data_IF_524653577561
#
_entry.id   IF_524653577561
#
_cell.length_a   1.000
_cell.length_b   1.000
_cell.length_c   1.000
_cell.angle_alpha   90.00
_cell.angle_beta   90.00
_cell.angle_gamma   90.00
#
_symmetry.space_group_name_H-M   'P 1'
#
loop_
_entity.id
_entity.type
_entity.pdbx_description
1 polymer ?
#
# COMPACT_ATOMS: atom_id res chain seq x y z
N UNK A 1 -42.94 -91.22 -21.11
CA UNK A 1 -43.02 -91.49 -19.75
C UNK A 1 -41.89 -90.69 -19.06
N UNK A 2 -42.25 -89.84 -18.34
CA UNK A 2 -41.32 -88.78 -17.00
C UNK A 2 -40.50 -87.80 -17.56
N UNK A 3 -40.79 -86.89 -17.63
CA UNK A 3 -40.15 -86.05 -17.81
C UNK A 3 -38.99 -85.18 -16.88
N UNK A 4 -38.09 -84.97 -17.20
CA UNK A 4 -36.98 -84.06 -16.12
C UNK A 4 -37.00 -82.73 -16.19
N UNK A 5 -37.67 -81.84 -15.69
CA UNK A 5 -37.53 -80.48 -15.86
C UNK A 5 -35.90 -79.84 -15.56
N UNK A 6 -35.09 -79.30 -16.45
CA UNK A 6 -34.05 -78.81 -16.07
C UNK A 6 -33.95 -77.16 -15.38
N UNK A 7 -33.70 -76.95 -14.01
CA UNK A 7 -33.69 -75.59 -13.46
C UNK A 7 -32.50 -75.06 -14.36
N UNK A 8 -32.40 -73.91 -14.55
CA UNK A 8 -31.67 -72.72 -15.64
C UNK A 8 -31.55 -71.98 -14.11
N UNK A 9 -30.12 -72.00 -13.53
CA UNK A 9 -29.84 -70.74 -12.39
C UNK A 9 -29.55 -69.50 -13.07
N UNK A 10 -30.07 -68.48 -13.01
CA UNK A 10 -29.62 -67.11 -13.23
C UNK A 10 -28.60 -66.47 -12.14
N UNK A 11 -27.41 -66.15 -12.90
CA UNK A 11 -26.80 -65.32 -12.02
C UNK A 11 -26.85 -64.14 -11.84
N UNK A 12 -27.93 -63.34 -11.45
CA UNK A 12 -27.30 -61.63 -11.68
C UNK A 12 -26.09 -61.58 -11.06
N UNK A 13 -25.45 -60.74 -11.62
CA UNK A 13 -24.19 -59.61 -11.49
C UNK A 13 -24.82 -58.68 -10.91
N UNK A 14 -24.89 -58.06 -10.07
CA UNK A 14 -25.18 -56.91 -9.87
C UNK A 14 -23.93 -55.59 -9.74
N UNK A 15 -23.84 -55.04 -10.83
CA UNK A 15 -23.15 -53.88 -10.59
C UNK A 15 -23.59 -52.63 -9.82
N UNK A 16 -22.80 -52.87 -9.08
CA UNK A 16 -22.59 -51.61 -7.71
C UNK A 16 -21.98 -50.32 -8.46
N UNK A 17 -22.66 -49.41 -8.69
CA UNK A 17 -22.18 -47.79 -9.42
C UNK A 17 -21.62 -47.37 -8.17
N UNK A 18 -20.20 -47.31 -7.44
CA UNK A 18 -20.21 -46.36 -6.66
C UNK A 18 -20.03 -44.85 -6.95
N UNK A 19 -21.43 -44.20 -6.82
CA UNK A 19 -21.41 -42.96 -6.81
C UNK A 19 -20.47 -42.29 -5.98
N UNK A 20 -19.55 -42.23 -6.51
CA UNK A 20 -18.49 -40.84 -5.64
C UNK A 20 -19.24 -39.52 -5.18
N UNK A 21 -19.88 -39.52 -3.92
CA UNK A 21 -20.25 -38.47 -3.89
C UNK A 21 -19.03 -37.45 -3.99
N UNK A 22 -18.98 -36.41 -4.86
CA UNK A 22 -17.88 -35.29 -4.91
C UNK A 22 -18.60 -34.51 -4.08
N UNK A 23 -18.33 -34.70 -2.56
CA UNK A 23 -18.05 -33.43 -1.61
C UNK A 23 -18.24 -32.72 -2.17
N UNK A 24 -19.02 -31.07 -1.90
CA UNK A 24 -18.76 -29.57 -2.36
C UNK A 24 -17.60 -29.39 -2.06
N UNK A 25 -16.35 -28.87 -2.53
CA UNK A 25 -15.39 -28.66 -1.84
C UNK A 25 -16.05 -27.20 -0.84
N UNK A 26 -15.60 -26.80 0.42
CA UNK A 26 -16.28 -25.93 0.86
C UNK A 26 -14.95 -25.16 0.59
N UNK A 27 -15.26 -23.82 -0.44
CA UNK A 27 -15.03 -22.72 -0.44
C UNK A 27 -14.69 -22.03 0.99
N UNK A 28 -13.40 -22.34 1.30
CA UNK A 28 -13.00 -21.03 2.82
C UNK A 28 -13.54 -19.55 2.55
N UNK A 29 -14.52 -19.27 3.39
CA UNK A 29 -14.61 -17.76 2.23
C UNK A 29 -13.12 -17.14 2.62
N UNK A 30 -12.95 -15.95 1.85
CA UNK A 30 -11.55 -15.29 1.49
C UNK A 30 -11.69 -14.41 3.43
N UNK A 31 -10.80 -14.62 4.16
CA UNK A 31 -10.47 -13.64 4.95
C UNK A 31 -10.47 -12.36 4.30
N UNK A 32 -11.29 -11.63 5.66
CA UNK A 32 -11.52 -10.24 5.85
C UNK A 32 -11.58 -9.64 6.68
N UNK A 33 -10.98 -8.19 6.65
CA UNK A 33 -10.99 -7.11 7.77
C UNK A 33 -12.87 -7.15 7.74
N UNK A 34 -12.49 -7.17 9.60
CA UNK A 34 -13.68 -7.09 10.05
C UNK A 34 -14.12 -6.37 11.01
N UNK A 35 -14.46 -5.04 10.89
CA UNK A 35 -14.58 -3.36 11.59
C UNK A 35 -14.89 -3.97 13.31
N UNK A 36 -15.80 -4.91 13.17
CA UNK A 36 -16.66 -5.64 14.51
C UNK A 36 -15.91 -5.89 15.88
N UNK A 37 -14.70 -6.30 15.20
CA UNK A 37 -13.71 -6.56 16.12
C UNK A 37 -12.59 -5.59 16.36
N UNK A 38 -12.88 -4.57 15.92
CA UNK A 38 -11.92 -3.64 16.20
C UNK A 38 -12.26 -3.17 17.58
N UNK A 39 -10.99 -3.16 18.38
CA UNK A 39 -10.88 -2.70 20.11
C UNK A 39 -11.95 -1.40 20.38
N UNK A 40 -12.14 -1.16 21.31
CA UNK A 40 -12.30 0.08 21.65
C UNK A 40 -10.77 1.22 21.64
N UNK A 41 -10.78 1.73 20.82
CA UNK A 41 -9.90 2.95 20.27
C UNK A 41 -9.85 4.38 21.32
N UNK A 42 -10.91 4.45 22.19
CA UNK A 42 -10.86 6.30 22.66
C UNK A 42 -9.84 6.08 23.56
N UNK A 43 -9.26 5.40 23.69
CA UNK A 43 -8.34 5.55 24.70
C UNK A 43 -6.82 5.29 24.15
N UNK A 44 -6.88 5.49 22.49
CA UNK A 44 -5.90 5.48 21.56
C UNK A 44 -5.05 6.78 21.31
N UNK A 45 -4.06 6.92 22.01
CA UNK A 45 -3.60 8.63 21.64
C UNK A 45 -1.72 7.99 21.37
N UNK A 46 -1.23 8.26 19.62
CA UNK A 46 0.03 8.23 19.29
C UNK A 46 0.78 8.60 20.04
N UNK A 47 0.61 9.74 20.34
CA UNK A 47 1.93 10.68 21.31
C UNK A 47 2.02 10.57 22.57
N UNK A 48 1.43 9.46 22.96
CA UNK A 48 1.37 8.91 24.63
C UNK A 48 1.96 7.19 24.61
N UNK A 49 1.10 6.86 23.06
CA UNK A 49 0.99 4.89 23.33
C UNK A 49 3.09 4.67 23.98
N UNK A 50 2.91 3.47 24.65
CA UNK A 50 4.04 3.13 25.25
C UNK A 50 3.37 1.28 25.18
N UNK A 51 4.63 0.61 24.28
CA UNK A 51 4.12 -0.68 23.68
C UNK A 51 4.75 -1.41 24.75
N UNK A 52 4.31 -2.53 25.40
CA UNK A 52 4.96 -4.03 26.10
C UNK A 52 6.11 -4.44 25.61
N UNK A 53 6.64 -4.77 26.53
CA UNK A 53 8.36 -4.87 26.33
C UNK A 53 8.36 -6.59 26.80
N UNK A 54 9.42 -7.82 26.31
CA UNK A 54 9.46 -8.89 26.88
C UNK A 54 9.31 -9.79 25.97
N UNK A 55 8.49 -11.09 26.32
CA UNK A 55 8.14 -12.39 25.52
C UNK A 55 7.01 -11.33 24.59
N UNK A 56 7.10 -10.88 23.69
CA UNK A 56 6.39 -9.90 22.66
C UNK A 56 6.97 -10.74 21.35
N UNK A 57 5.29 -10.00 20.24
CA UNK A 57 5.42 -10.76 18.94
C UNK A 57 6.39 -8.73 18.43
N UNK A 58 7.16 -8.96 17.93
CA UNK A 58 8.13 -7.70 18.00
C UNK A 58 7.82 -6.96 16.12
N UNK A 59 7.58 -5.76 16.15
CA UNK A 59 8.01 -5.32 15.10
C UNK A 59 8.84 -4.16 14.80
N UNK A 60 10.46 -4.24 13.68
CA UNK A 60 10.87 -3.63 13.83
C UNK A 60 10.42 -2.49 12.69
N UNK A 61 10.00 -1.60 13.15
CA UNK A 61 9.30 -0.39 12.13
C UNK A 61 10.47 0.52 11.95
N UNK A 62 10.77 0.44 10.77
CA UNK A 62 12.01 0.94 10.02
C UNK A 62 11.51 2.45 9.11
N UNK A 63 11.14 3.26 9.40
CA UNK A 63 11.19 4.75 9.03
C UNK A 63 12.62 5.83 8.89
N UNK A 64 12.12 7.03 8.15
CA UNK A 64 12.59 8.27 8.58
C UNK A 64 11.96 8.67 9.92
N UNK A 65 12.69 8.76 11.06
CA UNK A 65 12.16 9.18 12.23
C UNK A 65 12.79 10.95 12.11
N UNK A 66 14.23 10.76 11.62
CA UNK A 66 14.65 12.14 12.10
C UNK A 66 15.42 12.19 10.47
N UNK A 67 15.38 14.11 10.26
CA UNK A 67 16.20 14.83 9.23
C UNK A 67 14.57 15.07 7.95
N UNK A 68 15.16 14.95 7.12
CA UNK A 68 14.20 16.10 6.09
C UNK A 68 12.81 14.86 5.44
N UNK A 69 12.90 13.26 5.79
CA UNK A 69 12.01 12.70 5.70
C UNK A 69 11.10 12.75 6.94
N UNK A 70 11.51 12.43 7.98
CA UNK A 70 10.49 12.60 9.14
C UNK A 70 8.93 12.96 9.34
N UNK A 71 8.81 13.45 8.50
CA UNK A 71 7.27 13.55 8.22
C UNK A 71 6.57 11.90 8.16
N UNK A 72 7.30 11.22 7.23
CA UNK A 72 6.53 9.85 6.97
C UNK A 72 6.91 9.25 8.05
N UNK A 73 8.00 9.02 8.80
CA UNK A 73 7.86 8.71 10.35
C UNK A 73 6.69 8.18 11.36
N UNK A 74 6.28 9.89 11.02
CA UNK A 74 5.19 10.46 12.22
C UNK A 74 4.14 9.42 11.31
N UNK A 75 3.38 9.62 9.78
CA UNK A 75 2.21 8.75 9.03
C UNK A 75 2.97 7.19 9.59
N UNK A 76 3.36 7.06 9.48
CA UNK A 76 3.87 5.28 9.19
C UNK A 76 4.13 4.99 11.15
N UNK A 77 4.09 5.55 12.06
CA UNK A 77 4.12 5.39 13.45
C UNK A 77 2.33 5.90 13.93
N UNK A 78 2.01 6.61 13.68
CA UNK A 78 0.45 6.43 13.47
C UNK A 78 0.00 5.94 13.20
N UNK A 79 0.04 4.73 12.20
CA UNK A 79 -0.53 3.22 11.73
C UNK A 79 -0.18 2.29 12.21
N UNK A 80 0.90 2.16 12.28
CA UNK A 80 1.56 1.14 12.68
C UNK A 80 0.92 0.97 14.26
N UNK A 81 1.05 1.67 15.07
CA UNK A 81 0.78 1.86 16.44
C UNK A 81 -0.97 1.81 16.17
N UNK A 82 -1.83 2.04 15.79
CA UNK A 82 -2.89 2.09 15.64
C UNK A 82 -3.51 0.44 14.84
N UNK A 83 -2.70 -0.11 14.59
CA UNK A 83 -3.13 -1.69 14.92
C UNK A 83 -2.19 -2.34 15.66
N UNK A 84 -1.38 -1.82 15.97
CA UNK A 84 -0.52 -3.07 17.34
C UNK A 84 -1.57 -2.34 18.35
N UNK A 85 -2.06 -1.27 18.64
CA UNK A 85 -2.85 -1.00 20.05
C UNK A 85 -4.49 -1.77 20.04
N UNK A 86 -4.93 -1.77 19.02
CA UNK A 86 -6.36 -2.56 18.56
C UNK A 86 -5.95 -3.59 19.17
N UNK A 87 -4.93 -4.73 18.62
CA UNK A 87 -4.54 -6.04 18.53
C UNK A 87 -4.19 -6.01 20.43
N UNK A 88 -3.49 -5.55 20.63
CA UNK A 88 -2.94 -5.71 22.15
C UNK A 88 -4.02 -5.36 23.07
N UNK A 89 -4.97 -4.38 22.59
CA UNK A 89 -6.11 -4.33 23.61
C UNK A 89 -7.49 -5.64 23.66
N UNK A 90 -6.99 -5.85 22.42
CA UNK A 90 -7.99 -7.98 22.12
C UNK A 90 -6.86 -8.54 23.01
N UNK A 91 -6.34 -8.11 23.38
CA UNK A 91 -5.23 -9.92 24.32
C UNK A 91 -3.67 -9.95 23.21
N UNK A 92 -3.48 -9.43 22.15
CA UNK A 92 -1.98 -9.65 21.65
C UNK A 92 -2.82 -10.98 20.22
N UNK A 93 -1.50 -10.85 19.64
CA UNK A 93 -1.40 -11.54 18.23
C UNK A 93 -1.53 -13.20 18.95
N UNK A 94 -2.56 -13.89 18.16
CA UNK A 94 -2.14 -15.67 18.46
C UNK A 94 -1.25 -16.15 17.39
N UNK A 95 -0.18 -16.85 18.49
CA UNK A 95 1.15 -17.22 18.03
C UNK A 95 1.97 -18.45 18.50
N UNK A 96 1.78 -19.79 17.98
CA UNK A 96 2.74 -20.57 18.80
C UNK A 96 1.93 -21.43 19.75
N UNK A 97 0.78 -21.34 19.64
CA UNK A 97 0.04 -21.48 20.61
C UNK A 97 -0.92 -20.52 22.13
N UNK A 98 0.19 -19.28 21.93
CA UNK A 98 0.17 -18.60 22.74
C UNK A 98 -0.35 -17.15 22.09
N UNK A 99 -1.16 -16.23 23.06
CA UNK A 99 -1.20 -14.60 22.58
C UNK A 99 0.18 -14.10 23.12
N UNK A 100 0.31 -13.22 22.06
CA UNK A 100 1.51 -11.94 22.63
C UNK A 100 1.19 -11.24 22.44
N UNK A 101 1.92 -9.84 23.50
CA UNK A 101 1.35 -8.37 22.92
C UNK A 101 2.15 -8.13 22.02
N UNK A 102 2.25 -7.71 20.88
CA UNK A 102 2.70 -6.66 20.11
C UNK A 102 3.48 -5.38 20.25
N UNK A 103 4.56 -5.76 20.11
CA UNK A 103 5.57 -4.34 20.93
C UNK A 103 6.29 -3.70 19.50
N UNK A 104 6.45 -2.64 19.20
CA UNK A 104 7.17 -1.86 17.89
C UNK A 104 8.20 -1.41 18.54
N UNK A 105 9.57 -1.45 17.82
CA UNK A 105 10.77 -1.12 17.90
C UNK A 105 11.44 0.06 16.36
N UNK A 106 11.47 1.16 16.77
CA UNK A 106 11.60 2.25 15.78
C UNK A 106 12.66 1.67 15.29
N UNK A 107 13.41 1.77 14.34
CA UNK A 107 14.45 1.86 12.86
C UNK A 107 14.52 3.10 12.34
N UNK A 108 15.45 4.11 12.80
CA UNK A 108 15.31 5.40 12.24
C UNK A 108 16.29 5.17 11.60
N UNK A 109 16.18 5.47 9.98
CA UNK A 109 16.51 5.26 8.70
C UNK A 109 17.24 6.39 8.06
N UNK A 110 17.38 7.70 8.86
CA UNK A 110 17.23 8.77 8.14
C UNK A 110 17.38 8.82 6.65
N UNK A 111 16.51 8.24 5.94
CA UNK A 111 16.80 8.02 4.23
C UNK A 111 18.15 8.00 3.89
N UNK A 112 18.95 7.29 4.58
CA UNK A 112 20.14 6.94 4.42
C UNK A 112 20.89 5.66 4.55
N UNK A 113 21.39 5.18 3.09
CA UNK A 113 21.48 3.43 3.19
C UNK A 113 22.53 2.95 4.24
N UNK A 114 23.35 3.85 4.68
CA UNK A 114 24.36 2.91 5.38
C UNK A 114 24.25 3.03 6.71
N UNK A 115 22.99 3.95 7.35
CA UNK A 115 22.13 3.78 8.35
C UNK A 115 20.84 2.94 8.74
N UNK A 116 20.62 2.91 7.38
CA UNK A 116 19.35 1.66 7.54
C UNK A 116 19.94 0.61 7.65
N UNK A 117 20.74 0.45 6.84
CA UNK A 117 21.91 -1.19 6.88
C UNK A 117 21.99 -1.59 8.36
N UNK A 118 22.50 -0.88 9.07
CA UNK A 118 23.24 -0.59 10.75
C UNK A 118 21.71 -1.11 11.45
N UNK A 119 21.06 -0.28 11.27
CA UNK A 119 19.50 -0.14 12.33
C UNK A 119 18.89 -1.57 11.79
N UNK A 120 18.50 -1.78 10.78
CA UNK A 120 18.31 -2.92 10.33
C UNK A 120 18.76 -4.53 10.68
N UNK A 121 19.88 -4.25 11.05
CA UNK A 121 20.90 -5.43 11.15
C UNK A 121 21.10 -5.23 13.28
N UNK A 122 20.68 -4.25 13.44
CA UNK A 122 20.42 -4.43 15.11
C UNK A 122 19.09 -4.98 15.31
N UNK A 123 17.84 -4.67 14.50
CA UNK A 123 16.86 -5.14 14.70
C UNK A 123 16.64 -6.26 14.60
N UNK A 124 17.41 -6.98 13.82
CA UNK A 124 17.07 -8.56 13.73
C UNK A 124 18.07 -9.54 14.49
N UNK A 125 18.86 -8.84 14.58
CA UNK A 125 20.45 -9.58 15.68
C UNK A 125 20.23 -9.17 17.38
N UNK A 126 19.95 -7.95 17.65
CA UNK A 126 19.95 -8.00 19.26
C UNK A 126 18.56 -7.57 19.69
N UNK A 127 17.34 -6.74 18.79
CA UNK A 127 16.16 -6.99 19.09
C UNK A 127 15.59 -8.24 19.02
N UNK A 128 15.77 -8.69 18.00
CA UNK A 128 15.19 -9.89 17.17
C UNK A 128 13.75 -10.13 16.79
N UNK A 129 13.72 -8.94 16.12
CA UNK A 129 12.20 -8.69 15.59
C UNK A 129 11.63 -9.82 14.51
N UNK A 130 9.98 -10.30 14.96
CA UNK A 130 9.48 -11.09 14.05
C UNK A 130 9.28 -10.29 12.58
N UNK A 131 8.88 -9.14 12.05
CA UNK A 131 9.14 -8.84 11.26
C UNK A 131 9.90 -7.18 11.01
N UNK A 132 10.48 -6.94 10.05
CA UNK A 132 10.59 -6.01 9.58
C UNK A 132 9.45 -4.94 8.79
N UNK A 133 8.89 -4.04 8.85
CA UNK A 133 8.13 -3.31 8.64
C UNK A 133 8.24 -1.93 7.90
N UNK A 134 8.04 -1.67 6.57
CA UNK A 134 8.74 -0.23 6.09
C UNK A 134 9.36 -0.63 5.02
N UNK A 135 10.16 0.48 4.34
CA UNK A 135 9.74 2.32 4.86
C UNK A 135 9.94 2.71 3.34
N UNK A 136 9.80 4.43 3.62
CA UNK A 136 10.08 5.12 2.56
C UNK A 136 11.39 5.24 1.74
N UNK A 137 11.15 5.68 0.26
CA UNK A 137 12.01 5.21 -0.75
C UNK A 137 12.87 3.54 -0.84
N UNK A 138 12.60 3.62 -2.28
CA UNK A 138 12.90 2.33 -2.64
C UNK A 138 14.45 2.04 -2.37
N UNK A 139 14.91 3.28 -2.67
CA UNK A 139 16.41 2.79 -2.61
C UNK A 139 16.80 2.00 -1.23
N UNK A 140 16.39 2.70 -0.23
CA UNK A 140 16.35 2.30 1.34
C UNK A 140 15.43 0.77 1.64
N UNK A 141 14.07 0.47 0.78
CA UNK A 141 13.76 -0.32 0.67
C UNK A 141 14.75 -1.44 0.40
N UNK A 142 15.34 -1.42 -0.68
CA UNK A 142 16.52 -2.35 -1.20
C UNK A 142 17.58 -2.93 -0.58
N UNK A 143 18.28 -1.85 0.22
CA UNK A 143 19.17 -2.15 1.81
C UNK A 143 18.26 -3.18 2.96
N UNK A 144 17.41 -3.24 3.57
CA UNK A 144 16.13 -3.21 4.65
C UNK A 144 16.26 -4.63 3.72
N UNK A 145 15.69 -5.19 2.67
CA UNK A 145 15.28 -6.21 1.79
C UNK A 145 16.34 -7.33 1.81
N UNK A 146 17.69 -7.01 1.77
CA UNK A 146 19.40 -7.42 1.39
C UNK A 146 19.22 -8.19 2.79
N UNK A 147 19.27 -6.93 4.06
CA UNK A 147 19.11 -7.67 5.66
C UNK A 147 17.60 -8.85 6.02
N UNK A 148 16.95 -8.29 5.52
CA UNK A 148 15.51 -9.42 5.93
C UNK A 148 16.52 -10.91 4.91
N UNK A 149 16.71 -10.73 3.65
CA UNK A 149 16.96 -12.23 3.50
C UNK A 149 18.17 -12.69 3.95
N UNK A 150 19.54 -12.27 4.53
CA UNK A 150 20.34 -12.28 5.62
C UNK A 150 19.81 -13.02 6.68
N UNK A 151 18.86 -12.86 7.23
CA UNK A 151 18.80 -12.87 8.65
C UNK A 151 17.47 -14.05 8.32
N UNK A 152 17.00 -14.24 7.75
CA UNK A 152 15.43 -14.98 7.20
C UNK A 152 14.34 -14.24 7.99
N UNK A 153 14.15 -12.55 8.21
CA UNK A 153 12.96 -11.85 8.92
C UNK A 153 12.27 -11.73 7.40
N UNK A 154 10.88 -12.02 8.26
CA UNK A 154 10.14 -11.32 7.08
C UNK A 154 9.73 -9.74 6.94
N UNK A 155 9.87 -9.44 5.55
CA UNK A 155 9.73 -7.81 5.45
C UNK A 155 8.86 -7.57 4.62
N UNK A 156 8.13 -6.71 5.40
CA UNK A 156 6.79 -6.09 5.08
C UNK A 156 7.10 -4.85 4.27
N UNK A 157 6.77 -4.58 2.96
CA UNK A 157 6.68 -3.10 2.35
C UNK A 157 5.37 -2.55 2.25
N UNK A 158 5.06 -1.98 2.99
CA UNK A 158 3.20 -1.63 2.47
C UNK A 158 3.07 0.14 1.23
N UNK A 159 4.50 0.52 1.05
CA UNK A 159 4.80 1.83 0.71
C UNK A 159 5.44 2.15 -0.55
N UNK A 160 6.77 1.59 -0.71
CA UNK A 160 7.74 1.83 -1.54
C UNK A 160 7.65 0.78 -2.75
N UNK A 161 7.79 1.57 -3.77
CA UNK A 161 6.47 1.50 -5.39
C UNK A 161 7.55 0.82 -6.80
N UNK A 162 9.01 1.34 -6.77
CA UNK A 162 9.96 0.70 -7.53
C UNK A 162 9.55 -0.55 -7.73
N UNK A 163 9.42 -0.72 -9.24
CA UNK A 163 9.47 -2.39 -9.91
C UNK A 163 10.53 -3.04 -9.19
N UNK A 164 12.43 -2.59 -9.44
CA UNK A 164 12.92 -3.11 -8.79
C UNK A 164 13.07 -3.72 -7.40
N UNK A 165 12.16 -3.55 -6.91
CA UNK A 165 11.97 -4.41 -5.48
C UNK A 165 11.51 -5.87 -5.55
N UNK A 166 11.13 -6.19 -6.59
CA UNK A 166 10.60 -7.56 -7.11
C UNK A 166 11.10 -8.14 -8.02
N UNK A 167 12.03 -7.54 -9.26
CA UNK A 167 12.95 -7.79 -10.48
C UNK A 167 13.32 -9.02 -9.65
N UNK A 168 13.86 -9.94 -10.48
CA UNK A 168 14.87 -11.15 -10.49
C UNK A 168 16.26 -10.62 -9.73
N UNK A 169 16.56 -9.53 -9.89
CA UNK A 169 18.08 -9.45 -9.56
C UNK A 169 18.02 -9.37 -7.88
N UNK A 170 16.44 -8.49 -7.51
CA UNK A 170 16.17 -8.13 -5.66
C UNK A 170 15.73 -8.55 -5.09
N UNK A 171 14.75 -9.67 -6.03
CA UNK A 171 13.41 -10.43 -5.34
C UNK A 171 14.24 -11.04 -4.23
N UNK A 172 13.93 -11.38 -2.82
CA UNK A 172 13.98 -12.56 -1.86
C UNK A 172 12.46 -13.13 -1.38
N UNK A 173 12.42 -14.46 -1.05
CA UNK A 173 11.43 -15.19 -0.57
C UNK A 173 11.03 -14.01 1.06
N UNK A 174 11.62 -13.81 1.56
CA UNK A 174 11.48 -13.13 2.93
C UNK A 174 10.37 -11.77 2.91
N UNK A 175 10.42 -11.20 1.25
CA UNK A 175 10.08 -9.76 1.20
C UNK A 175 8.68 -9.82 0.42
N UNK A 176 7.91 -8.81 0.67
CA UNK A 176 6.45 -8.79 0.90
C UNK A 176 5.76 -7.95 0.54
N UNK A 177 5.37 -7.11 -0.54
CA UNK A 177 4.81 -5.47 -1.22
C UNK A 177 3.34 -5.90 -1.22
N UNK A 178 2.72 -4.93 -0.73
CA UNK A 178 1.55 -4.96 -0.26
C UNK A 178 0.23 -3.34 -0.64
N UNK A 179 1.42 -2.68 -1.35
CA UNK A 179 1.32 -1.56 -2.02
C UNK A 179 1.49 -1.87 -3.61
N UNK A 180 0.89 -0.78 -4.11
CA UNK A 180 0.70 -0.61 -5.59
C UNK A 180 2.20 -0.37 -5.87
N UNK A 181 2.64 -1.00 -7.69
CA UNK A 181 4.21 -0.29 -8.16
C UNK A 181 3.53 1.36 -9.10
N UNK A 182 5.10 1.14 -9.46
CA UNK A 182 5.05 2.62 -10.53
C UNK A 182 4.12 1.98 -11.82
N UNK A 183 4.25 1.11 -12.26
CA UNK A 183 4.06 0.95 -13.36
C UNK A 183 1.87 0.59 -13.24
N UNK A 184 1.62 -0.18 -11.89
CA UNK A 184 0.15 -0.07 -11.56
C UNK A 184 -0.08 1.81 -11.51
N UNK A 185 0.65 2.21 -10.96
CA UNK A 185 -0.66 3.98 -11.47
C UNK A 185 0.24 4.37 -12.21
N UNK A 186 1.10 4.39 -12.91
CA UNK A 186 1.39 5.01 -14.12
C UNK A 186 -0.22 4.62 -15.00
N UNK A 187 -0.20 2.93 -15.50
CA UNK A 187 -1.22 2.57 -16.08
C UNK A 187 -2.54 3.17 -15.82
N UNK A 188 -2.89 3.25 -14.02
CA UNK A 188 -4.38 3.70 -13.99
C UNK A 188 -4.24 5.03 -14.15
N UNK A 189 -3.23 5.81 -14.17
CA UNK A 189 -3.50 7.35 -14.12
C UNK A 189 -3.82 7.72 -16.04
N UNK A 190 -2.70 6.87 -16.56
CA UNK A 190 -2.98 6.54 -18.00
C UNK A 190 -4.21 6.46 -18.87
N UNK A 191 -4.64 5.65 -17.64
CA UNK A 191 -6.38 4.83 -18.06
C UNK A 191 -7.59 6.04 -17.88
N UNK A 192 -7.43 6.78 -16.98
CA UNK A 192 -8.07 8.16 -16.40
C UNK A 192 -8.29 8.97 -17.17
N UNK A 193 -6.95 9.43 -17.86
CA UNK A 193 -6.76 10.37 -18.96
C UNK A 193 -7.21 9.77 -20.28
N UNK A 194 -7.31 8.60 -20.60
CA UNK A 194 -7.64 8.29 -21.85
C UNK A 194 -9.07 8.44 -21.72
N UNK A 195 -10.21 9.13 -20.68
CA UNK A 195 -11.52 9.28 -21.05
C UNK A 195 -11.37 10.80 -20.88
N UNK A 196 -10.13 11.71 -20.78
CA UNK A 196 -10.72 13.33 -20.58
C UNK A 196 -9.54 13.58 -22.00
N UNK A 197 -9.88 14.89 -22.33
CA UNK A 197 -9.49 15.62 -23.60
C UNK A 197 -8.20 16.06 -23.24
N UNK A 198 -7.36 16.06 -21.91
CA UNK A 198 -5.90 16.94 -22.14
C UNK A 198 -5.31 15.21 -22.96
N UNK A 199 -3.90 16.54 -24.01
CA UNK A 199 -3.14 15.31 -24.51
C UNK A 199 -1.78 15.52 -24.20
N UNK A 200 -1.49 16.64 -23.37
CA UNK A 200 -0.12 17.35 -23.32
C UNK A 200 0.19 17.03 -22.27
N UNK A 201 1.00 16.69 -21.64
CA UNK A 201 1.38 16.41 -20.66
C UNK A 201 3.39 16.56 -20.01
N UNK A 202 3.60 17.12 -18.94
CA UNK A 202 5.07 17.49 -18.10
C UNK A 202 5.33 16.26 -17.27
N UNK A 203 6.47 15.97 -17.58
CA UNK A 203 6.57 14.76 -16.85
C UNK A 203 7.86 15.30 -15.69
N UNK A 204 7.08 15.59 -14.19
CA UNK A 204 8.54 16.39 -13.17
C UNK A 204 8.39 15.43 -11.75
N UNK A 205 9.57 15.31 -11.49
CA UNK A 205 9.80 13.93 -10.86
C UNK A 205 10.95 14.02 -10.28
N UNK A 206 11.23 13.73 -8.77
CA UNK A 206 12.71 13.65 -7.96
C UNK A 206 13.58 12.69 -8.96
N UNK A 207 14.86 12.73 -8.65
CA UNK A 207 15.85 12.02 -9.27
C UNK A 207 16.41 11.09 -8.91
N UNK A 208 16.15 10.40 -8.89
CA UNK A 208 16.79 8.92 -8.30
C UNK A 208 15.28 7.50 -9.05
N UNK A 209 16.06 6.47 -8.77
CA UNK A 209 15.22 5.13 -9.44
C UNK A 209 13.92 5.10 -9.72
N UNK A 210 13.21 5.84 -8.59
CA UNK A 210 11.50 5.64 -8.19
C UNK A 210 11.14 6.49 -9.03
N UNK A 211 11.75 7.72 -9.04
CA UNK A 211 11.24 9.18 -10.11
C UNK A 211 11.28 8.54 -11.57
N UNK A 212 12.26 7.90 -11.92
CA UNK A 212 12.39 7.43 -13.57
C UNK A 212 11.30 6.53 -13.06
N UNK A 213 11.16 5.56 -12.68
CA UNK A 213 10.66 4.33 -12.44
C UNK A 213 8.84 5.32 -12.76
N UNK A 214 8.58 6.02 -12.05
CA UNK A 214 7.21 6.23 -12.81
C UNK A 214 7.21 7.09 -13.53
N UNK A 215 7.98 8.03 -14.22
CA UNK A 215 7.81 8.28 -15.43
C UNK A 215 7.65 7.59 -16.61
N UNK A 216 8.19 6.23 -16.36
CA UNK A 216 8.34 5.04 -17.36
C UNK A 216 6.87 4.30 -17.50
N UNK A 217 6.86 4.39 -16.25
CA UNK A 217 5.00 3.03 -16.12
C UNK A 217 4.44 4.15 -16.32
N UNK A 218 4.38 5.50 -16.31
CA UNK A 218 3.13 6.61 -17.24
C UNK A 218 3.28 6.94 -18.70
N UNK A 219 4.43 6.68 -19.06
CA UNK A 219 4.77 6.56 -20.63
C UNK A 219 4.39 5.55 -21.42
N UNK A 220 4.74 4.52 -20.76
CA UNK A 220 4.26 2.98 -21.21
C UNK A 220 2.38 3.16 -20.67
N UNK A 221 2.01 3.40 -19.74
CA UNK A 221 0.57 3.39 -19.61
C UNK A 221 0.03 4.60 -20.95
N UNK A 222 0.54 5.45 -21.25
CA UNK A 222 -0.21 6.42 -22.02
C UNK A 222 -0.28 5.45 -23.37
N UNK A 223 1.25 5.02 -23.66
CA UNK A 223 1.13 4.55 -25.32
C UNK A 223 0.04 3.37 -25.17
N UNK A 224 -0.35 2.69 -23.91
CA UNK A 224 -1.54 1.53 -24.10
C UNK A 224 -3.08 2.39 -24.53
N UNK A 225 -2.94 3.11 -23.41
CA UNK A 225 -4.27 3.73 -22.91
C UNK A 225 -4.94 5.20 -23.73
N UNK A 226 -3.75 5.77 -24.26
CA UNK A 226 -4.20 7.45 -24.70
C UNK A 226 -2.80 6.94 -26.31
N UNK A 227 -3.01 6.42 -27.06
CA UNK A 227 -1.95 6.63 -27.74
C UNK A 227 -1.77 8.05 -28.20
N UNK A 228 -2.76 9.14 -28.61
CA UNK A 228 -2.63 10.59 -28.99
C UNK A 228 -1.89 11.27 -27.87
N UNK A 229 -1.56 10.87 -26.77
CA UNK A 229 -0.83 11.78 -25.70
C UNK A 229 0.60 12.06 -26.09
N UNK A 230 1.07 13.55 -25.68
CA UNK A 230 2.31 13.37 -25.58
C UNK A 230 2.85 13.96 -24.70
N UNK A 231 3.94 13.37 -24.26
CA UNK A 231 5.03 14.26 -23.10
C UNK A 231 5.77 15.33 -24.00
N UNK A 232 5.79 16.50 -23.21
CA UNK A 232 6.22 17.46 -24.19
C UNK A 232 6.84 18.42 -23.25
N UNK A 233 7.25 17.38 -22.32
CA UNK A 233 8.58 17.58 -21.53
C UNK A 233 8.92 17.52 -20.41
N UNK A 234 10.36 16.91 -19.67
CA UNK A 234 10.73 15.66 -19.15
C UNK A 234 11.69 16.24 -17.68
N UNK A 235 11.43 16.59 -16.57
CA UNK A 235 12.81 17.04 -16.22
C UNK A 235 12.38 16.32 -14.23
N UNK A 236 13.46 15.99 -14.18
CA UNK A 236 14.20 15.26 -12.93
C UNK A 236 14.82 16.18 -11.54
N UNK A 237 14.33 16.40 -10.79
CA UNK A 237 14.97 17.47 -9.65
C UNK A 237 15.70 16.89 -8.98
N UNK A 238 17.03 17.32 -8.01
CA UNK A 238 17.75 16.09 -6.64
C UNK A 238 16.25 16.42 -5.35
N UNK A 239 16.09 15.18 -4.42
CA UNK A 239 15.59 15.10 -3.23
C UNK A 239 15.31 16.55 -2.31
N UNK A 240 14.54 16.60 -1.66
CA UNK A 240 14.17 17.84 -1.06
C UNK A 240 14.49 19.07 -1.51
N UNK A 241 14.23 19.41 -2.40
CA UNK A 241 14.35 20.46 -3.28
C UNK A 241 13.53 21.96 -2.57
N UNK A 242 14.33 22.49 -2.82
CA UNK A 242 13.51 24.29 -1.82
C UNK A 242 13.00 25.19 -3.31
N UNK A 243 13.45 25.05 -4.14
CA UNK A 243 13.19 25.99 -5.35
C UNK A 243 12.68 25.03 -6.51
N UNK A 244 11.77 25.22 -7.03
CA UNK A 244 11.29 24.63 -8.40
C UNK A 244 10.93 25.57 -9.57
N UNK A 245 11.28 26.92 -9.05
CA UNK A 245 10.82 27.91 -10.28
C UNK A 245 11.40 27.66 -11.32
N UNK A 246 12.61 27.12 -11.31
CA UNK A 246 13.32 26.81 -12.65
C UNK A 246 12.55 25.53 -13.26
N UNK A 247 12.34 24.60 -12.56
CA UNK A 247 11.10 23.57 -13.70
C UNK A 247 10.34 23.99 -13.51
N UNK A 248 9.08 25.01 -13.05
CA UNK A 248 7.87 25.14 -13.15
C UNK A 248 8.01 26.09 -14.15
N UNK A 249 9.20 27.29 -14.53
CA UNK A 249 9.27 27.87 -15.76
C UNK A 249 9.30 27.10 -16.93
N UNK A 250 10.05 25.71 -17.13
CA UNK A 250 10.12 25.04 -18.14
C UNK A 250 9.16 24.14 -18.46
N UNK A 251 7.88 24.07 -17.53
CA UNK A 251 6.16 23.64 -17.53
C UNK A 251 5.70 24.54 -17.94
N UNK A 252 5.89 25.92 -17.87
CA UNK A 252 4.76 26.71 -18.51
C UNK A 252 5.74 27.23 -19.75
N UNK A 253 6.73 27.10 -19.98
CA UNK A 253 7.00 27.09 -21.41
C UNK A 253 6.63 26.33 -22.59
N UNK A 254 6.39 24.89 -22.00
CA UNK A 254 6.28 23.56 -22.66
C UNK A 254 4.71 23.71 -23.61
N UNK A 255 4.13 24.30 -23.23
CA UNK A 255 2.36 23.95 -23.54
C UNK A 255 1.83 22.53 -22.71
N UNK A 256 2.25 22.19 -21.67
CA UNK A 256 1.54 21.02 -20.95
C UNK A 256 0.20 21.55 -20.54
N UNK A 257 -1.01 20.42 -20.68
CA UNK A 257 -1.91 20.54 -20.18
C UNK A 257 -1.88 19.74 -18.33
N UNK A 258 -1.49 18.96 -18.46
CA UNK A 258 -1.37 18.31 -17.11
C UNK A 258 0.09 18.24 -16.65
N UNK A 259 0.59 18.68 -15.06
CA UNK A 259 1.98 17.75 -14.77
C UNK A 259 1.50 16.43 -14.02
N UNK A 260 2.46 15.71 -14.51
CA UNK A 260 2.79 14.46 -13.91
C UNK A 260 3.62 14.35 -12.83
N UNK A 261 3.38 14.19 -11.59
CA UNK A 261 4.71 14.06 -10.91
C UNK A 261 4.09 12.28 -9.49
N UNK A 262 5.25 12.20 -9.14
CA UNK A 262 5.70 11.39 -8.57
C UNK A 262 5.75 11.46 -7.11
N UNK A 263 6.18 12.84 -6.95
CA UNK A 263 7.02 13.83 -6.08
C UNK A 263 6.05 13.36 -4.58
N UNK A 264 6.47 13.26 -3.11
CA UNK A 264 6.45 13.15 -2.27
C UNK A 264 6.48 14.17 -1.20
N UNK A 265 6.33 13.95 -0.31
CA UNK A 265 6.81 14.84 1.04
C UNK A 265 7.98 14.85 1.53
N UNK A 266 8.80 16.56 1.44
CA UNK A 266 8.26 17.66 0.92
C UNK A 266 7.90 17.90 -0.13
N UNK A 267 8.36 17.40 -1.02
CA UNK A 267 9.10 18.23 -2.30
C UNK A 267 7.57 17.90 -2.84
N UNK A 268 6.56 17.19 -2.85
CA UNK A 268 5.30 17.57 -4.17
C UNK A 268 4.12 18.86 -3.60
N UNK A 269 4.06 18.61 -2.05
CA UNK A 269 4.11 20.06 -1.63
C UNK A 269 4.42 20.96 -1.96
N UNK A 270 5.47 21.37 -2.00
CA UNK A 270 6.65 22.43 -2.21
C UNK A 270 6.21 23.08 -3.44
N UNK A 271 6.16 21.76 -4.65
CA UNK A 271 5.89 22.14 -6.00
C UNK A 271 4.82 22.68 -6.24
N UNK A 272 3.82 22.42 -5.79
CA UNK A 272 2.21 22.53 -6.22
C UNK A 272 1.80 23.82 -5.32
N UNK A 273 2.31 23.80 -4.06
CA UNK A 273 2.35 25.48 -3.42
C UNK A 273 3.20 26.77 -4.95
N UNK A 274 4.14 26.32 -4.99
CA UNK A 274 5.38 27.43 -5.99
C UNK A 274 4.70 27.16 -7.33
N UNK A 275 4.14 26.27 -7.72
CA UNK A 275 3.61 26.80 -9.12
C UNK A 275 1.98 27.29 -9.24
N UNK A 276 1.29 27.75 -7.98
CA UNK A 276 0.28 28.25 -7.72
C UNK A 276 0.62 29.45 -7.80
N UNK A 277 1.36 29.84 -6.69
CA UNK A 277 2.19 31.34 -6.81
C UNK A 277 2.69 31.51 -7.94
N UNK A 278 3.09 31.34 -8.85
CA UNK A 278 3.18 31.53 -9.75
C UNK A 278 2.28 31.67 -11.13
N UNK A 279 1.04 31.59 -10.41
CA UNK A 279 -0.20 31.41 -11.39
C UNK A 279 -0.06 30.28 -12.35
N UNK A 280 0.57 29.39 -12.42
CA UNK A 280 0.17 28.13 -13.14
C UNK A 280 -1.06 27.15 -12.19
N UNK A 281 -2.13 26.73 -13.20
CA UNK A 281 -3.29 26.15 -12.56
C UNK A 281 -3.55 25.40 -13.42
N UNK A 282 -2.28 24.30 -13.71
CA UNK A 282 -2.56 23.07 -14.63
C UNK A 282 -3.08 22.01 -13.59
N UNK A 283 -3.49 20.58 -13.95
CA UNK A 283 -4.15 19.80 -13.27
C UNK A 283 -2.75 18.80 -13.12
N UNK A 284 -2.43 18.63 -11.41
CA UNK A 284 -1.36 18.14 -11.07
C UNK A 284 -2.22 16.45 -10.76
N UNK A 285 -1.33 15.44 -11.45
CA UNK A 285 -1.39 13.95 -11.16
C UNK A 285 -0.47 13.58 -10.53
N UNK A 286 -0.60 12.92 -9.29
CA UNK A 286 0.11 12.77 -8.18
C UNK A 286 -0.89 11.19 -7.20
N UNK A 287 -0.04 10.91 -6.32
CA UNK A 287 -0.36 10.28 -5.32
C UNK A 287 -0.30 10.28 -3.95
N UNK A 288 0.77 11.30 -3.58
CA UNK A 288 1.25 11.62 -2.63
C UNK A 288 0.81 12.66 -2.17
N UNK A 289 0.03 13.57 -2.98
CA UNK A 289 -0.50 15.41 -2.23
C UNK A 289 -1.78 15.27 -2.32
N UNK A 290 -1.61 14.48 -1.05
CA UNK A 290 -3.06 14.74 -0.35
C UNK A 290 -3.22 15.17 1.48
N UNK A 291 -1.93 15.93 1.02
CA UNK A 291 -1.76 16.72 2.27
C UNK A 291 -2.76 18.61 2.33
N UNK A 292 -3.19 17.87 3.82
CA UNK A 292 -4.38 18.99 4.26
C UNK A 292 -3.79 20.50 4.47
N UNK A 293 -2.72 20.67 5.22
CA UNK A 293 -2.11 21.86 5.56
C UNK A 293 -1.84 22.64 4.13
N UNK A 294 -1.31 21.87 3.02
CA UNK A 294 -1.27 22.10 1.63
C UNK A 294 -2.59 22.55 1.09
N UNK A 295 -3.82 22.11 1.12
CA UNK A 295 -4.94 22.22 0.54
C UNK A 295 -5.73 23.07 1.16
N UNK A 296 -5.27 23.76 2.36
CA UNK A 296 -5.99 24.92 3.24
C UNK A 296 -5.19 26.14 2.75
N UNK A 297 -3.72 25.97 2.24
CA UNK A 297 -2.55 27.18 1.83
C UNK A 297 -2.98 27.61 0.31
N UNK A 298 -3.38 26.74 -0.17
CA UNK A 298 -3.68 26.83 -1.62
C UNK A 298 -4.89 27.46 -2.15
N UNK A 299 -6.22 27.14 -0.89
CA UNK A 299 -7.54 27.75 -1.25
C UNK A 299 -8.18 26.15 -1.89
N UNK A 300 -9.56 26.30 -1.17
CA UNK A 300 -9.95 25.36 -1.60
C UNK A 300 -10.58 25.36 -3.29
N UNK A 301 -11.02 26.06 -4.05
CA UNK A 301 -11.60 25.74 -5.46
C UNK A 301 -9.93 26.03 -6.42
N UNK A 302 -8.74 26.40 -5.74
CA UNK A 302 -7.78 26.28 -6.11
C UNK A 302 -7.06 24.46 -6.35
N UNK A 303 -7.66 24.18 -5.26
CA UNK A 303 -7.36 22.28 -5.14
C UNK A 303 -7.68 21.45 -5.54
N UNK A 304 -8.82 21.71 -6.64
CA UNK A 304 -9.67 21.09 -7.83
C UNK A 304 -8.35 20.65 -8.87
N UNK A 305 -6.98 21.03 -9.14
CA UNK A 305 -6.31 21.22 -9.65
C UNK A 305 -5.43 19.86 -9.41
N UNK A 306 -5.41 19.25 -8.22
CA UNK A 306 -5.46 18.00 -8.03
C UNK A 306 -6.32 16.96 -8.56
N UNK A 307 -5.25 15.75 -8.75
CA UNK A 307 -5.57 13.99 -9.81
C UNK A 307 -4.83 13.50 -8.97
N UNK A 308 -5.80 12.38 -7.88
CA UNK A 308 -5.01 11.41 -7.05
C UNK A 308 -5.23 10.13 -7.93
N UNK A 309 -4.38 9.73 -7.74
CA UNK A 309 -4.63 8.18 -8.35
C UNK A 309 -4.08 7.05 -7.06
N UNK A 310 -4.36 6.50 -6.47
CA UNK A 310 -3.93 5.06 -5.29
C UNK A 310 -5.00 3.78 -5.04
N UNK A 311 -4.36 3.30 -4.47
CA UNK A 311 -4.69 2.14 -3.81
C UNK A 311 -5.52 1.91 -2.39
N UNK A 312 -5.71 3.11 -1.73
CA UNK A 312 -6.24 3.82 -1.01
C UNK A 312 -7.28 5.24 -1.09
N UNK A 313 -8.55 5.29 -0.79
CA UNK A 313 -8.64 6.49 -0.82
C UNK A 313 -10.28 6.23 0.22
N UNK A 314 -10.28 7.44 0.81
CA UNK A 314 -10.84 8.25 2.05
C UNK A 314 -12.46 7.90 1.56
N UNK A 315 -12.38 8.60 0.30
CA UNK A 315 -13.76 8.48 -0.71
C UNK A 315 -14.32 7.03 -1.11
N UNK A 316 -13.75 6.05 -0.77
CA UNK A 316 -13.96 4.67 -1.03
C UNK A 316 -15.38 4.23 -0.47
N UNK A 317 -16.60 3.98 -1.34
CA UNK A 317 -17.65 3.55 -0.20
C UNK A 317 -17.93 2.14 0.00
N UNK A 318 -17.26 1.83 1.29
CA UNK A 318 -17.38 0.17 1.58
C UNK A 318 -17.66 0.30 2.73
N UNK A 319 -18.53 -0.47 3.21
CA UNK A 319 -19.21 -0.76 4.47
C UNK A 319 -17.78 -0.68 5.77
N UNK A 320 -16.67 -1.37 5.37
CA UNK A 320 -14.93 -1.91 5.97
C UNK A 320 -14.69 -0.37 6.16
N UNK A 321 -14.58 0.40 4.85
CA UNK A 321 -13.98 1.75 4.62
C UNK A 321 -14.29 2.89 5.94
N UNK A 322 -15.64 2.69 5.69
CA UNK A 322 -16.39 3.68 6.25
C UNK A 322 -16.45 3.12 8.11
N UNK A 323 -16.38 2.28 8.26
CA UNK A 323 -16.46 1.77 9.61
C UNK A 323 -14.99 2.14 10.50
N UNK A 324 -14.10 2.17 9.64
CA UNK A 324 -12.81 2.48 10.14
C UNK A 324 -12.60 3.94 9.73
N UNK A 325 -13.12 4.57 9.39
CA UNK A 325 -13.01 5.83 9.02
C UNK A 325 -13.99 6.70 10.58
N UNK A 326 -15.23 6.06 10.70
CA UNK A 326 -15.49 6.29 11.67
C UNK A 326 -14.80 6.63 13.32
N UNK A 327 -14.13 4.94 13.30
CA UNK A 327 -13.36 4.88 14.42
C UNK A 327 -12.56 5.45 14.30
N UNK A 328 -11.63 6.18 13.63
CA UNK A 328 -10.42 6.98 13.63
C UNK A 328 -11.04 8.59 14.22
N UNK A 329 -11.99 9.02 12.97
CA UNK A 329 -12.55 10.13 13.65
C UNK A 329 -12.95 10.47 14.88
N UNK A 330 -13.58 9.26 15.81
CA UNK A 330 -13.61 9.35 16.88
C UNK A 330 -12.52 9.56 17.76
N UNK A 331 -11.76 8.68 17.83
CA UNK A 331 -10.32 8.55 18.53
C UNK A 331 -9.48 9.38 18.28
N UNK A 332 -9.30 9.98 16.83
CA UNK A 332 -8.44 11.02 16.80
C UNK A 332 -8.37 12.47 17.60
N UNK A 333 -10.17 12.77 18.40
CA UNK A 333 -10.55 14.24 18.84
C UNK A 333 -9.50 14.37 20.08
N UNK A 334 -8.85 13.38 20.80
CA UNK A 334 -8.37 13.35 21.74
C UNK A 334 -6.55 13.43 22.05
N UNK A 335 -6.39 13.22 20.72
CA UNK A 335 -4.86 12.92 20.49
C UNK A 335 -3.84 13.97 21.11
N UNK A 336 -3.15 13.94 21.73
CA UNK A 336 -1.48 14.53 22.02
C UNK A 336 -0.79 14.64 20.96
N UNK A 337 0.41 15.76 21.24
CA UNK A 337 1.04 16.66 20.40
C UNK A 337 2.23 15.36 19.70
N UNK A 338 2.27 15.03 18.60
CA UNK A 338 2.23 16.39 17.91
C UNK A 338 1.30 15.84 16.49
N UNK A 339 -0.15 15.11 17.06
CA UNK A 339 -0.76 14.59 16.54
C UNK A 339 -2.40 14.82 16.57
N UNK A 340 -2.54 16.46 17.67
CA UNK A 340 -3.27 16.66 18.48
C UNK A 340 -3.78 18.34 16.99
N UNK A 341 -3.96 17.89 15.44
CA UNK A 341 -3.48 19.07 14.53
C UNK A 341 -4.99 18.14 13.72
N UNK A 342 -5.40 19.78 12.71
CA UNK A 342 -6.80 18.64 11.59
C UNK A 342 -6.06 18.07 10.74
N UNK A 343 -4.77 18.33 10.82
CA UNK A 343 -3.76 17.31 10.16
C UNK A 343 -4.46 15.57 9.99
N UNK A 344 -4.68 15.08 10.98
CA UNK A 344 -4.53 13.76 11.50
C UNK A 344 -6.59 13.16 11.58
N UNK A 345 -7.36 14.22 11.78
CA UNK A 345 -8.85 14.28 11.68
C UNK A 345 -9.45 13.03 11.04
N UNK A 346 -8.31 13.06 9.44
CA UNK A 346 -9.15 12.27 8.27
C UNK A 346 -8.34 11.21 8.01
N UNK A 347 -8.05 9.82 7.60
CA UNK A 347 -7.27 9.04 6.91
C UNK A 347 -6.94 9.62 5.49
N UNK A 348 -5.68 10.01 5.68
CA UNK A 348 -5.57 10.12 3.87
C UNK A 348 -4.63 8.86 3.17
N UNK A 349 -4.18 8.77 2.07
CA UNK A 349 -3.95 7.19 1.64
C UNK A 349 -3.16 6.73 2.29
N UNK A 350 -2.35 7.31 2.92
CA UNK A 350 -0.62 6.36 3.49
C UNK A 350 -1.49 5.65 4.53
N UNK A 351 -2.51 6.28 5.19
CA UNK A 351 -3.37 5.37 6.68
C UNK A 351 -4.08 4.56 6.03
N UNK A 352 -4.69 4.16 5.37
CA UNK A 352 -5.39 3.01 4.66
C UNK A 352 -4.52 2.27 3.98
N UNK A 353 -3.72 2.56 3.47
CA UNK A 353 -2.98 1.53 2.79
C UNK A 353 -2.26 1.01 3.60
N UNK A 354 -1.65 1.70 4.62
CA UNK A 354 -1.31 0.76 5.79
C UNK A 354 -1.97 0.38 6.91
N UNK A 355 -2.84 0.96 6.76
CA UNK A 355 -3.96 -0.09 8.17
C UNK A 355 -4.18 -1.09 7.50
N UNK A 356 -4.65 -1.15 6.66
CA UNK A 356 -5.03 -2.43 5.54
C UNK A 356 -4.18 -3.58 5.34
N UNK A 357 -3.23 -3.14 4.75
CA UNK A 357 -1.57 -4.21 4.59
C UNK A 357 -1.19 -4.45 5.97
N UNK A 358 -1.44 -4.03 7.10
CA UNK A 358 -1.16 -4.20 8.40
C UNK A 358 -2.31 -5.19 9.27
N UNK A 359 -2.84 -4.94 9.11
CA UNK A 359 -4.18 -6.30 9.02
C UNK A 359 -4.23 -7.17 8.27
N UNK A 360 -3.87 -7.47 7.47
CA UNK A 360 -4.22 -8.58 6.66
C UNK A 360 -2.36 -9.08 6.74
N UNK A 361 -1.27 -8.59 6.94
CA UNK A 361 -0.13 -9.24 7.40
C UNK A 361 -0.43 -10.01 9.05
N UNK A 362 -1.00 -9.37 9.57
CA UNK A 362 -1.27 -10.02 11.45
C UNK A 362 -2.40 -11.12 11.09
N UNK A 363 -3.56 -11.12 10.34
CA UNK A 363 -4.18 -11.97 9.93
C UNK A 363 -3.37 -13.67 8.99
N UNK A 364 -2.71 -13.29 8.22
CA UNK A 364 -1.17 -13.96 7.77
C UNK A 364 -0.69 -14.77 9.10
N UNK A 365 -0.27 -14.04 10.03
CA UNK A 365 0.13 -14.29 10.65
C UNK A 365 -0.53 -15.55 11.58
N UNK A 366 -1.56 -15.01 12.18
CA UNK A 366 -2.54 -15.31 12.99
C UNK A 366 -2.79 -16.95 12.39
N UNK A 367 -2.88 -16.75 10.92
CA UNK A 367 -3.45 -18.38 10.47
C UNK A 367 -2.35 -19.11 10.16
N UNK A 368 -0.90 -18.57 9.80
CA UNK A 368 0.44 -19.45 10.08
C UNK A 368 0.46 -20.08 11.44
N UNK A 369 -0.02 -19.40 12.26
CA UNK A 369 0.02 -19.77 14.03
C UNK A 369 1.27 -20.00 14.60
N UNK A 370 2.21 -18.94 14.06
CA UNK A 370 3.41 -19.27 14.70
C UNK A 370 4.59 -17.98 13.87
N UNK A 371 5.88 -17.83 14.50
CA UNK A 371 6.32 -16.84 14.18
C UNK A 371 7.67 -17.48 12.91
N UNK A 372 7.70 -18.33 12.90
CA UNK A 372 8.30 -19.02 12.02
C UNK A 372 8.30 -18.42 10.38
N UNK A 373 9.11 -17.69 10.09
CA UNK A 373 9.37 -17.22 8.59
C UNK A 373 9.18 -17.92 7.34
N UNK A 374 8.89 -19.49 7.31
CA UNK A 374 8.79 -20.13 6.13
C UNK A 374 7.54 -20.67 6.25
N UNK A 375 6.65 -20.59 7.11
CA UNK A 375 5.34 -20.69 7.50
C UNK A 375 4.13 -19.87 6.95
N UNK A 376 4.98 -18.69 7.35
CA UNK A 376 4.54 -17.26 7.23
C UNK A 376 4.13 -17.12 5.63
N UNK A 377 5.76 -17.53 5.17
CA UNK A 377 5.84 -16.93 3.25
C UNK A 377 4.26 -18.02 3.28
N UNK A 378 4.58 -19.69 3.56
CA UNK A 378 3.46 -20.41 2.50
C UNK A 378 2.38 -19.96 3.13
N UNK A 379 1.80 -19.51 3.71
CA UNK A 379 0.52 -18.90 4.23
C UNK A 379 0.48 -17.58 3.20
N UNK A 380 0.78 -16.84 3.23
CA UNK A 380 0.67 -15.59 2.37
C UNK A 380 0.80 -15.63 0.73
N UNK A 381 2.19 -16.45 0.16
CA UNK A 381 2.08 -16.73 -1.07
C UNK A 381 0.50 -17.39 -1.81
N UNK A 382 0.17 -16.45 -2.91
CA UNK A 382 -1.17 -16.78 -3.05
C UNK A 382 -2.34 -16.39 -2.28
N UNK A 383 -2.38 -16.14 -1.01
CA UNK A 383 -3.16 -16.04 -0.08
C UNK A 383 -4.04 -14.49 -1.11
N UNK A 384 -5.26 -14.82 -1.04
CA UNK A 384 -6.80 -13.30 -0.75
C UNK A 384 -7.17 -12.77 0.92
N UNK A 385 -7.44 -11.68 0.93
CA UNK A 385 -7.99 -10.60 1.66
C UNK A 385 -8.86 -9.80 1.21
N UNK A 386 -9.88 -9.54 2.36
CA UNK A 386 -11.02 -8.27 1.58
C UNK A 386 -10.99 -7.29 2.44
N UNK A 387 -9.89 -6.52 2.21
CA UNK A 387 -9.30 -5.15 3.02
C UNK A 387 -10.61 -3.88 2.95
N UNK A 388 -9.97 -2.69 2.87
CA UNK A 388 -10.79 -1.86 3.31
C UNK A 388 -11.62 -1.13 2.35
N UNK A 389 -10.91 -1.26 1.31
CA UNK A 389 -11.57 -0.87 -0.08
C UNK A 389 -11.61 -1.80 -1.30
N UNK A 390 -11.29 -2.96 -1.40
CA UNK A 390 -11.52 -4.36 -1.46
C UNK A 390 -10.90 -5.43 -1.75
N UNK A 391 -10.83 -6.23 -2.67
CA UNK A 391 -9.94 -7.68 -2.53
C UNK A 391 -8.12 -6.89 -2.53
N UNK A 392 -7.67 -7.86 -1.75
CA UNK A 392 -6.38 -7.83 -2.36
C UNK A 392 -5.84 -9.58 -2.36
N UNK A 393 -4.74 -9.51 -3.10
CA UNK A 393 -4.07 -11.02 -3.50
C UNK A 393 -2.55 -11.03 -3.77
N UNK A 394 -1.70 -12.10 -2.66
CA UNK A 394 -0.55 -11.73 -2.94
C UNK A 394 -0.18 -12.75 -4.29
N UNK A 395 0.28 -12.01 -5.18
CA UNK A 395 0.88 -13.02 -6.12
C UNK A 395 2.39 -13.62 -5.71
N UNK A 396 1.76 -15.49 -5.74
CA UNK A 396 2.85 -16.23 -5.32
C UNK A 396 4.38 -16.04 -5.34
N UNK A 397 4.13 -15.65 -6.96
CA UNK A 397 5.90 -16.03 -7.38
C UNK A 397 6.52 -14.55 -7.43
N UNK A 398 6.21 -13.77 -7.00
CA UNK A 398 7.18 -12.19 -6.76
C UNK A 398 6.65 -11.06 -5.75
N UNK A 399 5.81 -12.04 -4.98
CA UNK A 399 4.98 -11.18 -3.12
C UNK A 399 4.71 -9.97 -3.53
N UNK A 400 4.01 -9.50 -4.92
CA UNK A 400 3.39 -8.16 -5.25
C UNK A 400 1.84 -8.54 -4.68
N UNK A 401 1.45 -7.41 -4.21
CA UNK A 401 0.17 -7.36 -4.38
C UNK A 401 -0.78 -6.94 -5.55
N UNK A 402 -1.59 -7.89 -5.67
CA UNK A 402 -2.78 -7.64 -6.83
C UNK A 402 -3.69 -6.75 -6.65
N UNK A 403 -4.58 -5.53 -6.55
CA UNK A 403 -5.50 -4.89 -6.08
C UNK A 403 -5.51 -3.69 -7.17
N UNK A 404 -7.11 -3.25 -6.78
CA UNK A 404 -8.04 -2.31 -7.80
C UNK A 404 -7.15 -0.67 -7.31
N UNK A 405 -6.39 0.43 -8.07
CA UNK A 405 -6.54 1.57 -8.43
C UNK A 405 -7.37 2.14 -8.14
N UNK A 406 -7.95 3.50 -7.54
CA UNK A 406 -8.57 4.38 -7.26
C UNK A 406 -8.58 5.43 -7.93
N UNK A 407 -9.01 6.39 -8.52
CA UNK A 407 -8.36 7.74 -9.11
C UNK A 407 -9.10 8.92 -8.93
N UNK A 408 -9.22 9.89 -8.32
CA UNK A 408 -10.27 10.68 -7.91
C UNK A 408 -10.07 12.22 -8.12
N UNK A 409 -10.19 13.36 -8.81
CA UNK A 409 -9.98 14.46 -9.20
C UNK A 409 -10.13 15.32 -7.69
N UNK A 410 -9.55 16.04 -7.03
CA UNK A 410 -10.28 16.98 -5.45
C UNK A 410 -11.39 17.92 -5.98
N UNK A 411 -12.34 17.81 -4.65
CA UNK A 411 -13.42 18.70 -4.90
C UNK A 411 -13.33 19.53 -4.12
N UNK A 412 -14.37 21.05 -4.49
CA UNK A 412 -14.52 21.79 -3.08
C UNK A 412 -15.59 22.45 -3.46
N UNK A 413 -16.52 22.49 -2.31
CA UNK A 413 -16.69 22.26 -0.93
C UNK A 413 -16.61 20.46 -0.72
N UNK A 414 -15.95 20.13 0.21
CA UNK A 414 -15.62 18.63 0.04
C UNK A 414 -16.05 18.72 2.28
N UNK A 415 -16.80 17.32 1.90
CA UNK A 415 -17.10 16.45 3.37
C UNK A 415 -16.07 16.36 4.27
N UNK A 416 -14.49 15.73 3.83
CA UNK A 416 -13.22 15.08 3.95
C UNK A 416 -12.39 16.65 4.26
N UNK A 417 -12.67 17.77 4.18
CA UNK A 417 -11.56 19.09 4.26
C UNK A 417 -12.63 20.28 4.01
N UNK A 418 -12.96 20.49 4.96
CA UNK A 418 -13.63 21.92 5.37
C UNK A 418 -12.82 23.53 4.90
N UNK A 419 -11.41 23.13 4.99
CA UNK A 419 -11.27 24.76 4.57
C UNK A 419 -10.53 24.33 3.61
N UNK A 420 -10.14 23.22 2.74
CA UNK A 420 -9.54 22.84 1.57
C UNK A 420 -10.35 21.78 0.43
N UNK A 421 -9.87 21.83 -0.46
CA UNK A 421 -10.35 20.68 -1.47
C UNK A 421 -9.63 19.56 -0.94
N UNK A 422 -10.32 18.25 -1.69
CA UNK A 422 -9.88 16.98 -1.10
C UNK A 422 -10.31 16.06 -1.68
N UNK A 423 -10.70 14.67 -2.02
CA UNK A 423 -10.85 13.44 -2.23
C UNK A 423 -12.35 13.77 -3.50
N UNK A 424 -12.76 13.78 -4.11
CA UNK A 424 -13.99 13.79 -4.94
C UNK A 424 -14.67 12.47 -4.95
N UNK A 425 -15.42 11.91 -5.86
CA UNK A 425 -16.16 10.68 -6.13
C UNK A 425 -14.71 9.83 -6.76
N UNK A 426 -14.70 8.72 -5.98
CA UNK A 426 -13.31 7.96 -6.64
C UNK A 426 -14.21 7.11 -7.60
N UNK A 427 -12.86 7.20 -8.72
CA UNK A 427 -13.28 5.85 -9.91
C UNK A 427 -12.16 4.98 -9.38
N UNK A 428 -13.14 3.80 -9.08
CA UNK A 428 -12.15 2.00 -9.30
C UNK A 428 -11.99 2.22 -10.53
N UNK A 429 -10.41 2.04 -10.74
CA UNK A 429 -10.05 1.23 -12.27
C UNK A 429 -9.45 -0.31 -11.53
N UNK A 430 -9.76 -1.02 -12.35
CA UNK A 430 -10.06 -2.87 -11.95
C UNK A 430 -8.21 -3.08 -12.09
N UNK A 431 -8.08 -4.15 -11.40
CA UNK A 431 -6.78 -4.84 -11.27
C UNK A 431 -6.36 -5.02 -12.59
N UNK A 432 -7.15 -5.83 -13.13
CA UNK A 432 -7.12 -6.18 -14.31
C UNK A 432 -6.39 -5.47 -15.85
N UNK A 433 -6.59 -3.98 -15.43
CA UNK A 433 -6.26 -2.80 -16.20
C UNK A 433 -4.81 -2.02 -16.21
N UNK A 434 -4.27 -2.44 -14.54
CA UNK A 434 -3.11 -1.63 -14.08
C UNK A 434 -2.50 -2.70 -13.24
N UNK A 435 -2.88 -4.25 -13.53
CA UNK A 435 -1.93 -5.23 -13.28
C UNK A 435 -0.48 -5.22 -13.63
N UNK A 436 0.58 -5.01 -12.34
CA UNK A 436 2.10 -5.23 -12.51
C UNK A 436 2.74 -6.17 -13.01
N UNK A 437 3.62 -5.88 -14.28
CA UNK A 437 4.01 -6.85 -14.75
C UNK A 437 4.68 -7.69 -14.03
N UNK A 438 5.05 -8.80 -14.25
CA UNK A 438 5.77 -9.79 -13.72
C UNK A 438 7.16 -9.48 -14.56
N UNK A 439 8.55 -9.65 -13.34
CA UNK A 439 9.71 -9.17 -14.07
C UNK A 439 10.31 -10.38 -15.21
N UNK A 440 10.99 -9.91 -16.01
CA UNK A 440 11.31 -11.09 -17.43
C UNK A 440 12.36 -11.97 -16.69
N UNK A 441 13.17 -11.21 -15.83
CA UNK A 441 14.50 -11.92 -15.35
C UNK A 441 13.75 -12.94 -13.82
N UNK A 442 12.52 -12.86 -13.77
CA UNK A 442 12.32 -13.61 -12.76
C UNK A 442 11.54 -15.51 -12.80
N UNK A 443 12.60 -16.07 -12.75
CA UNK A 443 12.23 -17.46 -13.34
C UNK A 443 11.05 -18.16 -12.41
N UNK A 444 10.88 -17.87 -11.24
CA UNK A 444 9.73 -18.70 -10.52
C UNK A 444 8.57 -18.15 -10.74
N UNK A 445 8.16 -17.22 -11.56
CA UNK A 445 7.27 -16.86 -12.24
C UNK A 445 6.80 -17.13 -13.99
N UNK A 446 7.59 -17.81 -14.65
CA UNK A 446 7.71 -18.35 -15.32
C UNK A 446 6.89 -20.13 -15.59
N UNK A 447 6.54 -20.90 -14.67
CA UNK A 447 6.38 -21.63 -14.33
C UNK A 447 4.81 -22.67 -14.18
#
# INVERSE_FOLDING_TARGET
>A
MRSLKGVALVVCLGLFFLWGAVLPGSSTAIPAFDPSKVADMSEYDPGKIVFPTGDTFKIGLMEAFSGPGAANGRYYWLTTSWNAYDYNKRGGIMVDGKRKMIEIIKGDTQSKPAITKKTAERLCLEDKVNVLWGASGSHICLVIQKVAEKYKTIYHNPMSLSPALMDGKNFNRYAFRTCLDTNMFGEAMAYYFARRPEKKFYILNQDYSYGHDMADGFKKGLAKHKPDAVVVGESFHPLFLKDFAPYLTKVQGSGAEVIFSGDWTPDGPTMVKQAVQMGLRLPVANLYIDNRPLMETIGGPTGEIMINANDYMVSVETPQNKAIIDIWHESSKDWSAPYDTDEWIWPVTIFGRSIDATYWMFDVIERAGTTDPEKIIATWEGDEYMGLVGKLKMRACDHQVIRDIFVTQFEFPNKWHEKGASYGKAIRIDSMYCMPPVADDLDRCKK
#
